data_IF_831703789688
#
_entry.id   IF_831703789688
#
_cell.length_a   1.000
_cell.length_b   1.000
_cell.length_c   1.000
_cell.angle_alpha   90.00
_cell.angle_beta   90.00
_cell.angle_gamma   90.00
#
_symmetry.space_group_name_H-M   'P 1'
#
loop_
_entity.id
_entity.type
_entity.pdbx_description
1 polymer ?
#
# COMPACT_ATOMS: atom_id res chain seq x y z
N UNK A 1 25.11 -4.14 2.37
CA UNK A 1 24.34 -3.08 2.98
C UNK A 1 22.75 -3.73 2.41
N UNK A 2 21.91 -3.29 3.85
CA UNK A 2 20.48 -3.90 3.41
C UNK A 2 19.56 -3.08 2.62
N UNK A 3 18.66 -3.52 1.45
CA UNK A 3 18.08 -3.32 0.61
C UNK A 3 16.85 -3.79 0.69
N UNK A 4 15.84 -2.58 1.36
CA UNK A 4 14.28 -3.04 1.54
C UNK A 4 13.39 -2.67 0.76
N UNK A 5 12.52 -3.78 0.04
CA UNK A 5 11.51 -3.21 -1.23
C UNK A 5 10.22 -2.93 -0.71
N UNK A 6 9.23 -1.87 -1.29
CA UNK A 6 8.27 -1.89 -0.48
C UNK A 6 7.03 -2.73 -1.87
N UNK A 7 6.83 -3.89 -1.98
CA UNK A 7 5.59 -4.11 -2.63
C UNK A 7 4.44 -4.51 -2.62
N UNK A 8 3.47 -3.85 -3.72
CA UNK A 8 1.97 -4.55 -3.53
C UNK A 8 1.78 -6.09 -3.13
N UNK A 9 0.32 -6.63 -2.46
CA UNK A 9 -0.07 -7.69 -2.82
C UNK A 9 0.06 -8.58 -4.19
N UNK A 10 0.27 -7.33 -5.85
CA UNK A 10 0.01 -8.34 -6.80
C UNK A 10 1.36 -9.06 -7.08
N UNK A 11 2.47 -8.17 -6.48
CA UNK A 11 3.95 -8.33 -6.75
C UNK A 11 4.28 -9.70 -6.03
N UNK A 12 3.44 -10.47 -4.88
CA UNK A 12 4.28 -11.94 -4.45
C UNK A 12 5.07 -13.02 -4.88
N UNK A 13 4.44 -12.85 -6.18
CA UNK A 13 5.11 -14.06 -7.33
C UNK A 13 6.77 -13.70 -7.31
N UNK A 14 6.74 -12.50 -7.79
CA UNK A 14 7.97 -12.07 -8.07
C UNK A 14 9.18 -11.81 -7.07
N UNK A 15 8.91 -12.05 -5.98
CA UNK A 15 9.83 -12.39 -5.08
C UNK A 15 10.91 -13.10 -5.00
N UNK A 16 9.99 -13.95 -5.75
CA UNK A 16 11.38 -15.60 -6.17
C UNK A 16 11.95 -14.94 -6.75
N UNK A 17 11.50 -14.54 -8.77
CA UNK A 17 12.35 -14.44 -9.41
C UNK A 17 13.44 -13.28 -9.04
N UNK A 18 13.36 -12.37 -8.00
CA UNK A 18 14.12 -11.33 -7.85
C UNK A 18 15.14 -11.94 -6.87
N UNK A 19 14.83 -12.87 -6.11
CA UNK A 19 15.88 -13.48 -5.51
C UNK A 19 17.03 -14.25 -6.07
N UNK A 20 16.51 -15.10 -7.17
CA UNK A 20 17.13 -16.06 -8.25
C UNK A 20 17.83 -15.00 -8.74
N UNK A 21 17.35 -14.04 -9.27
CA UNK A 21 18.18 -12.98 -10.29
C UNK A 21 19.16 -12.18 -9.47
N UNK A 22 18.99 -11.53 -8.61
CA UNK A 22 19.83 -11.93 -7.61
C UNK A 22 21.19 -12.03 -7.07
N UNK A 23 20.94 -13.78 -6.65
CA UNK A 23 21.94 -15.06 -6.65
C UNK A 23 22.64 -15.13 -8.29
N UNK A 24 22.02 -15.62 -9.26
CA UNK A 24 22.88 -14.93 -10.23
C UNK A 24 24.00 -14.15 -10.83
N UNK A 25 23.61 -13.00 -10.19
CA UNK A 25 24.32 -11.82 -10.69
C UNK A 25 25.54 -11.79 -9.10
N UNK A 26 25.70 -12.35 -8.88
CA UNK A 26 26.09 -12.69 -7.43
C UNK A 26 26.24 -11.84 -6.28
N UNK A 27 24.97 -11.06 -6.31
CA UNK A 27 24.58 -10.30 -4.86
C UNK A 27 24.25 -10.94 -3.75
N UNK A 28 24.53 -10.98 -2.62
CA UNK A 28 23.86 -11.32 -1.64
C UNK A 28 22.26 -11.26 -1.56
N UNK A 29 21.45 -12.32 -1.27
CA UNK A 29 20.16 -12.79 -1.14
C UNK A 29 19.44 -12.26 -0.55
N UNK A 30 20.31 -12.24 1.40
CA UNK A 30 19.96 -11.93 2.09
C UNK A 30 20.12 -10.62 2.90
N UNK A 31 20.44 -9.62 1.93
CA UNK A 31 20.45 -8.12 1.65
C UNK A 31 19.15 -7.29 1.54
N UNK A 32 18.13 -8.64 0.87
CA UNK A 32 17.06 -7.91 0.41
C UNK A 32 15.83 -8.69 0.93
N UNK A 33 15.28 -7.35 1.53
CA UNK A 33 14.25 -7.71 2.76
C UNK A 33 13.13 -6.53 1.78
N UNK A 34 11.65 -7.80 1.56
CA UNK A 34 10.86 -7.12 0.44
C UNK A 34 9.65 -7.29 1.57
N UNK A 35 8.58 -5.60 1.52
CA UNK A 35 7.71 -6.03 3.02
C UNK A 35 6.17 -6.22 1.90
N UNK A 36 5.55 -6.36 1.79
CA UNK A 36 4.03 -6.58 1.34
C UNK A 36 3.36 -5.28 1.69
N UNK A 37 2.93 -4.21 1.33
CA UNK A 37 1.69 -3.68 1.40
C UNK A 37 0.36 -3.93 1.08
N UNK A 38 -0.59 -4.42 1.93
CA UNK A 38 -1.97 -4.83 1.52
C UNK A 38 -2.51 -3.45 0.71
N UNK A 39 -3.73 -4.56 0.34
CA UNK A 39 -4.50 -3.10 -0.49
C UNK A 39 -5.66 -2.26 0.69
N UNK A 40 -5.97 -1.09 -0.06
CA UNK A 40 -7.01 -0.11 1.10
C UNK A 40 -8.29 0.07 0.38
N UNK A 41 -9.55 -0.44 1.61
CA UNK A 41 -10.89 -0.11 0.71
C UNK A 41 -11.67 1.23 1.24
N UNK A 42 -11.47 2.20 0.56
CA UNK A 42 -12.00 3.16 1.04
C UNK A 42 -13.49 3.25 0.91
N UNK A 43 -13.83 3.78 2.57
CA UNK A 43 -15.07 4.02 2.75
C UNK A 43 -15.33 5.58 3.44
N UNK A 44 -16.53 5.50 3.41
CA UNK A 44 -17.53 7.15 3.81
C UNK A 44 -18.53 6.08 4.94
N UNK A 45 -18.24 6.02 6.14
CA UNK A 45 -19.22 5.40 7.01
C UNK A 45 -19.23 3.94 6.71
N UNK A 46 -20.28 3.47 6.88
CA UNK A 46 -20.48 2.43 5.98
C UNK A 46 -20.54 1.90 4.65
N UNK A 47 -20.34 2.70 4.15
CA UNK A 47 -20.40 2.80 2.31
C UNK A 47 -19.05 2.82 1.58
N UNK A 48 -19.00 1.65 0.90
CA UNK A 48 -17.70 1.47 0.45
C UNK A 48 -17.79 2.34 -0.58
N UNK A 49 -16.34 3.42 -0.55
CA UNK A 49 -16.19 4.12 -2.44
C UNK A 49 -15.93 2.76 -3.56
N UNK A 50 -16.52 2.77 -4.33
CA UNK A 50 -16.59 2.26 -5.99
C UNK A 50 -15.51 2.99 -6.77
N UNK A 51 -14.04 2.01 -7.00
CA UNK A 51 -13.77 3.19 -8.08
C UNK A 51 -13.64 1.72 -9.24
N UNK A 52 -13.18 2.67 -10.57
CA UNK A 52 -13.71 2.11 -11.60
C UNK A 52 -12.25 2.33 -12.37
N UNK A 53 -11.22 1.50 -12.52
CA UNK A 53 -9.93 1.59 -14.06
C UNK A 53 -10.33 1.99 -15.19
N UNK A 54 -11.61 1.39 -15.45
CA UNK A 54 -12.39 1.61 -17.34
C UNK A 54 -13.14 2.72 -17.06
N UNK A 55 -13.76 3.51 -16.24
CA UNK A 55 -14.72 5.13 -16.31
C UNK A 55 -13.30 6.02 -15.81
N UNK A 56 -11.95 5.44 -15.37
CA UNK A 56 -11.48 6.44 -14.89
C UNK A 56 -11.37 7.35 -13.42
N UNK A 57 -12.71 6.51 -13.18
CA UNK A 57 -13.50 7.12 -11.76
C UNK A 57 -12.64 6.56 -10.09
N UNK A 58 -11.42 7.08 -10.05
CA UNK A 58 -10.60 7.21 -9.01
C UNK A 58 -10.51 7.95 -7.74
N UNK A 59 -10.04 7.88 -6.59
CA UNK A 59 -9.68 8.93 -5.44
C UNK A 59 -8.08 9.25 -5.89
N UNK A 60 -7.40 10.55 -6.08
CA UNK A 60 -5.62 10.48 -5.99
C UNK A 60 -5.84 10.45 -4.38
N UNK A 61 -4.36 10.34 -3.86
CA UNK A 61 -4.10 10.64 -3.07
C UNK A 61 -4.08 11.98 -2.57
N UNK A 62 -3.76 13.14 -3.54
CA UNK A 62 -4.22 14.76 -3.06
C UNK A 62 -5.80 14.97 -3.03
N UNK A 63 -6.67 14.39 -3.59
CA UNK A 63 -7.73 14.26 -3.27
C UNK A 63 -8.32 14.13 -1.90
N UNK A 64 -7.63 12.84 -1.25
CA UNK A 64 -7.76 12.30 0.06
C UNK A 64 -6.87 12.73 1.34
N UNK A 65 -6.06 14.01 0.82
CA UNK A 65 -5.43 14.50 2.01
C UNK A 65 -5.85 15.91 1.79
N UNK A 66 -6.42 16.26 0.70
CA UNK A 66 -7.55 17.72 0.76
C UNK A 66 -8.50 17.54 1.74
N UNK A 67 -8.65 16.41 1.65
CA UNK A 67 -10.33 16.16 2.31
C UNK A 67 -10.31 15.77 4.08
N UNK A 68 -9.07 14.91 4.10
CA UNK A 68 -8.84 14.55 5.69
C UNK A 68 -7.33 15.54 6.20
N UNK A 69 -7.01 16.06 5.75
CA UNK A 69 -5.62 16.44 6.20
C UNK A 69 -4.73 15.59 6.03
N UNK A 70 -3.08 16.17 5.94
CA UNK A 70 -1.81 15.03 6.04
C UNK A 70 -1.80 14.49 7.24
N UNK A 71 -2.09 15.05 8.25
CA UNK A 71 -1.71 13.75 9.29
C UNK A 71 -2.39 13.29 9.50
N UNK A 72 -3.70 13.25 9.88
CA UNK A 72 -5.04 12.37 9.63
C UNK A 72 -4.13 11.11 8.84
N UNK A 73 -4.67 11.70 7.82
CA UNK A 73 -3.90 10.46 6.47
C UNK A 73 -2.77 9.67 6.87
N UNK A 74 -1.57 10.22 7.21
CA UNK A 74 -0.72 9.58 8.02
C UNK A 74 -0.20 8.48 9.43
N UNK A 75 -1.61 9.22 10.04
CA UNK A 75 -2.05 8.17 11.44
C UNK A 75 -2.63 7.24 10.96
N UNK A 76 -4.00 7.25 9.98
CA UNK A 76 -4.55 6.07 9.66
C UNK A 76 -3.46 4.82 8.74
N UNK A 77 -3.27 5.42 8.22
CA UNK A 77 -2.20 4.41 6.86
C UNK A 77 -1.30 3.97 8.31
N UNK A 78 -0.55 4.49 9.04
CA UNK A 78 0.21 3.92 9.76
C UNK A 78 -0.20 2.88 11.17
N UNK A 79 -1.44 3.67 11.56
CA UNK A 79 -2.24 2.88 12.85
C UNK A 79 -1.51 1.40 12.67
N UNK A 80 -2.13 0.29 11.34
CA UNK A 80 -2.35 -0.35 11.11
C UNK A 80 -0.84 -1.49 10.31
N UNK A 81 -0.84 -2.56 10.81
CA UNK A 81 0.43 -3.22 10.37
C UNK A 81 -0.06 -3.58 8.45
N UNK A 82 1.24 -3.42 7.91
CA UNK A 82 1.18 -3.18 6.21
C UNK A 82 0.43 -4.16 5.66
N UNK A 83 0.64 -5.12 6.12
CA UNK A 83 1.04 -6.45 5.88
C UNK A 83 -0.52 -7.22 5.68
N UNK A 84 -1.39 -6.01 6.34
CA UNK A 84 -3.12 -6.87 6.40
C UNK A 84 -4.12 -5.91 5.82
N UNK A 85 -4.74 -6.31 5.17
CA UNK A 85 -6.00 -5.08 4.47
C UNK A 85 -6.47 -4.33 5.46
N UNK A 86 -6.58 -2.66 4.99
CA UNK A 86 -7.40 -1.70 5.73
C UNK A 86 -8.52 -1.12 4.80
N UNK A 87 -9.24 -1.12 5.97
CA UNK A 87 -10.52 -0.04 5.50
C UNK A 87 -10.26 1.12 6.04
N UNK A 88 -10.13 2.08 5.42
CA UNK A 88 -9.91 3.74 5.22
C UNK A 88 -11.20 4.43 5.38
N UNK A 89 -11.38 5.05 6.66
CA UNK A 89 -13.26 5.43 6.51
C UNK A 89 -12.49 7.55 6.27
N UNK A 90 -13.15 7.48 5.68
CA UNK A 90 -12.91 9.11 5.33
C UNK A 90 -14.04 9.73 6.34
N UNK A 91 -14.51 9.62 6.79
CA UNK A 91 -15.54 9.99 7.84
C UNK A 91 -15.04 10.75 9.25
N UNK A 92 -14.56 9.30 9.57
CA UNK A 92 -13.95 8.67 10.36
C UNK A 92 -12.56 9.34 10.61
N UNK A 93 -11.72 9.91 9.72
CA UNK A 93 -10.94 10.67 9.30
C UNK A 93 -10.80 12.05 9.21
N UNK A 94 -11.72 12.71 9.36
CA UNK A 94 -12.16 14.13 9.85
C UNK A 94 -12.37 14.53 10.97
N UNK A 95 -12.52 13.59 11.74
CA UNK A 95 -13.12 14.12 13.47
C UNK A 95 -11.43 14.17 14.29
#
# INVERSE_FOLDING_TARGET
EVLVDLLGPDHIDHITELKDSLKLLGYPVENLEVKIIQWITLKRGKEIIKMSKRSGEFITIDELIDEVGVDAARFFFLMRKSSIPMDFDLELAKE
#
